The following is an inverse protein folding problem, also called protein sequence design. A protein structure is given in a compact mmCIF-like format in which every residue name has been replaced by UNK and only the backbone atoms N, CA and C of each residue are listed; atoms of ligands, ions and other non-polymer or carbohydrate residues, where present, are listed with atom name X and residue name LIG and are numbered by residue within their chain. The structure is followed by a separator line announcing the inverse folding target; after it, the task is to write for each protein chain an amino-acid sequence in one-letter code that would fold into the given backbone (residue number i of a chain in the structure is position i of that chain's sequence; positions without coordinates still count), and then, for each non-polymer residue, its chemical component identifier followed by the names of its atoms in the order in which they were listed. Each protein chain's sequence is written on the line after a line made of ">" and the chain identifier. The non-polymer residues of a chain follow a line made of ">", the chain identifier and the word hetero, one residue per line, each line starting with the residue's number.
data_IF_382226316199
#
_entry.id   IF_382226316199
#
_cell.length_a   1.000
_cell.length_b   1.000
_cell.length_c   1.000
_cell.angle_alpha   90.00
_cell.angle_beta   90.00
_cell.angle_gamma   90.00
#
_symmetry.space_group_name_H-M   'P 1'
#
loop_
_entity.id
_entity.type
_entity.pdbx_description
1 polymer ?
#
# COMPACT_ATOMS: atom_id res chain seq x y z
N UNK A 1 16.84 -27.58 8.30
CA UNK A 1 15.62 -27.72 9.05
C UNK A 1 16.69 -28.01 10.12
N UNK A 2 16.16 -27.33 11.71
CA UNK A 2 16.94 -27.50 12.97
C UNK A 2 15.33 -27.79 13.76
N UNK A 3 15.70 -28.66 14.67
CA UNK A 3 15.07 -29.03 15.87
C UNK A 3 14.96 -28.34 16.90
N UNK A 4 14.25 -27.82 17.83
CA UNK A 4 14.33 -27.10 18.94
C UNK A 4 13.59 -28.51 19.87
N UNK A 5 13.86 -28.22 21.22
CA UNK A 5 12.86 -28.18 22.75
C UNK A 5 12.74 -27.48 23.38
N UNK A 6 11.79 -26.85 23.16
CA UNK A 6 11.89 -25.35 23.95
C UNK A 6 10.84 -25.98 25.21
N UNK A 7 11.03 -25.96 26.72
CA UNK A 7 10.02 -26.15 27.54
C UNK A 7 8.63 -25.33 27.78
N UNK A 8 7.47 -25.62 27.62
CA UNK A 8 6.20 -24.63 27.77
C UNK A 8 6.63 -23.93 28.81
N UNK A 9 6.48 -22.41 28.55
CA UNK A 9 6.55 -21.16 29.16
C UNK A 9 7.65 -20.35 29.47
N UNK A 10 8.76 -21.04 28.29
CA UNK A 10 9.87 -20.89 28.80
C UNK A 10 10.67 -20.48 27.21
N UNK A 11 11.46 -19.45 27.35
CA UNK A 11 12.39 -18.84 25.78
C UNK A 11 13.38 -18.88 26.18
N UNK A 12 14.27 -19.71 24.86
CA UNK A 12 15.35 -19.91 24.20
C UNK A 12 15.95 -18.69 23.38
N UNK A 13 17.38 -18.36 23.52
CA UNK A 13 17.57 -17.83 22.27
C UNK A 13 18.62 -18.61 21.38
N UNK A 14 18.53 -18.72 20.35
CA UNK A 14 19.34 -19.60 19.39
C UNK A 14 19.76 -18.84 18.24
N UNK A 15 21.12 -19.35 18.02
CA UNK A 15 22.03 -18.22 16.80
C UNK A 15 21.67 -19.48 15.59
N UNK A 16 21.56 -18.77 14.75
CA UNK A 16 21.58 -19.74 13.15
C UNK A 16 22.87 -18.98 12.47
N UNK A 17 23.88 -19.45 12.08
CA UNK A 17 24.42 -19.17 11.24
C UNK A 17 24.37 -19.47 10.03
N UNK A 18 24.19 -18.16 8.97
CA UNK A 18 23.35 -18.22 7.92
C UNK A 18 24.42 -17.72 6.90
N UNK A 19 24.67 -18.27 5.76
CA UNK A 19 25.94 -17.80 4.72
C UNK A 19 24.74 -16.55 4.34
N UNK A 20 24.48 -15.25 4.89
CA UNK A 20 23.84 -13.87 4.04
C UNK A 20 24.59 -13.79 3.18
N UNK A 21 25.83 -13.85 3.27
CA UNK A 21 26.91 -12.69 2.48
C UNK A 21 26.79 -13.69 0.83
N UNK A 22 26.50 -14.91 1.01
CA UNK A 22 26.44 -15.83 -0.04
C UNK A 22 25.31 -15.33 -1.06
N UNK A 23 24.54 -15.13 -0.44
CA UNK A 23 23.20 -14.27 -1.28
C UNK A 23 23.08 -13.02 -1.33
N UNK A 24 23.43 -12.20 -0.66
CA UNK A 24 23.43 -10.83 -0.99
C UNK A 24 24.23 -10.49 -2.54
N UNK A 25 25.24 -11.06 -3.07
CA UNK A 25 25.45 -10.44 -4.01
C UNK A 25 24.93 -10.90 -5.59
N UNK A 26 24.55 -9.48 -5.48
CA UNK A 26 23.31 -9.22 -7.21
C UNK A 26 21.52 -9.40 -6.45
N UNK A 27 21.61 -9.42 -5.26
CA UNK A 27 20.36 -9.37 -4.65
C UNK A 27 19.51 -7.65 -5.03
N UNK A 28 18.04 -7.38 -5.34
CA UNK A 28 17.74 -6.13 -4.76
C UNK A 28 17.26 -6.35 -3.59
N UNK A 29 16.85 -7.56 -2.97
CA UNK A 29 16.32 -7.37 -1.78
C UNK A 29 16.32 -9.24 -1.25
N UNK A 30 16.75 -8.85 0.12
CA UNK A 30 17.11 -10.33 0.65
C UNK A 30 16.35 -10.35 2.02
N UNK A 31 15.16 -11.19 1.69
CA UNK A 31 14.35 -11.32 2.68
C UNK A 31 14.43 -12.99 3.78
N UNK A 32 14.91 -12.73 4.69
CA UNK A 32 15.22 -13.60 5.87
C UNK A 32 13.56 -14.10 6.50
N UNK A 33 13.16 -15.31 5.93
CA UNK A 33 11.73 -16.01 6.60
C UNK A 33 12.38 -17.24 7.18
N UNK A 34 11.59 -17.08 8.63
CA UNK A 34 11.90 -18.33 9.54
C UNK A 34 9.83 -18.99 10.13
N UNK A 35 10.15 -20.27 9.85
CA UNK A 35 9.13 -21.11 9.77
C UNK A 35 9.19 -21.81 11.18
N UNK A 36 8.25 -22.12 11.90
CA UNK A 36 8.09 -22.88 12.86
C UNK A 36 6.86 -23.83 12.61
N UNK A 37 7.06 -25.39 12.59
CA UNK A 37 6.60 -26.52 11.91
C UNK A 37 6.27 -27.84 13.33
N UNK A 38 5.12 -28.31 13.27
CA UNK A 38 4.84 -29.82 13.85
C UNK A 38 5.90 -30.43 13.52
N UNK A 39 6.47 -31.01 14.65
CA UNK A 39 7.90 -32.09 13.62
C UNK A 39 6.77 -33.45 13.77
N UNK A 40 5.89 -33.45 14.60
CA UNK A 40 4.58 -35.01 14.47
C UNK A 40 3.08 -34.37 14.54
N UNK A 41 2.48 -35.04 13.79
CA UNK A 41 1.34 -34.86 14.04
C UNK A 41 0.25 -34.88 15.45
N UNK A 42 -0.29 -34.20 15.87
CA UNK A 42 -1.27 -33.90 16.92
C UNK A 42 -2.25 -34.00 16.62
N UNK A 43 -3.58 -34.23 17.87
CA UNK A 43 -5.26 -34.07 17.93
C UNK A 43 -5.91 -33.24 16.55
N UNK A 44 -5.17 -31.78 16.56
CA UNK A 44 -5.61 -30.87 15.49
C UNK A 44 -4.91 -30.32 14.51
N UNK A 45 -4.08 -31.20 14.25
CA UNK A 45 -3.05 -30.70 13.28
C UNK A 45 -2.22 -31.63 12.61
N UNK A 46 -1.72 -32.38 11.61
CA UNK A 46 -0.78 -32.94 10.83
C UNK A 46 0.75 -32.21 11.62
N UNK A 47 1.50 -33.62 11.04
CA UNK A 47 2.92 -33.13 10.97
C UNK A 47 3.07 -32.41 10.20
N UNK A 48 4.38 -31.24 10.07
CA UNK A 48 4.79 -30.36 8.95
C UNK A 48 3.51 -29.13 8.96
N UNK A 49 2.78 -29.01 9.76
CA UNK A 49 1.92 -27.91 9.63
C UNK A 49 2.65 -26.48 10.64
N UNK A 50 2.43 -25.77 9.82
CA UNK A 50 3.04 -24.29 10.60
C UNK A 50 2.45 -23.71 11.83
N UNK A 51 3.00 -23.38 12.52
CA UNK A 51 2.46 -23.29 13.79
C UNK A 51 2.37 -21.15 13.74
N UNK A 52 3.89 -20.85 13.01
CA UNK A 52 3.89 -19.52 13.06
C UNK A 52 5.61 -19.06 12.01
N UNK A 53 5.08 -17.87 11.34
CA UNK A 53 6.46 -17.48 10.77
C UNK A 53 6.64 -16.13 11.31
N UNK A 54 7.77 -15.88 10.88
CA UNK A 54 8.47 -14.14 10.89
C UNK A 54 9.03 -14.11 9.51
N UNK A 55 9.00 -13.15 9.14
CA UNK A 55 10.44 -12.41 8.34
C UNK A 55 11.03 -10.94 8.64
N UNK A 56 11.84 -11.18 7.52
CA UNK A 56 12.83 -9.95 8.31
C UNK A 56 13.78 -9.49 6.77
N UNK A 57 13.74 -8.32 6.43
CA UNK A 57 14.43 -7.84 5.72
C UNK A 57 15.98 -7.97 5.96
N UNK A 58 16.83 -8.69 5.56
CA UNK A 58 18.54 -8.46 5.91
C UNK A 58 19.48 -7.74 4.62
N UNK A 59 18.73 -7.37 3.66
CA UNK A 59 19.31 -6.79 2.83
C UNK A 59 18.31 -6.40 2.05
N UNK A 60 18.46 -5.40 1.44
CA UNK A 60 17.75 -4.17 0.58
C UNK A 60 18.51 -3.08 0.22
N UNK A 61 18.18 -2.88 -1.02
CA UNK A 61 18.27 -1.87 -1.71
C UNK A 61 17.22 -0.90 -1.21
N UNK A 62 17.00 0.16 -0.83
CA UNK A 62 15.44 1.22 -0.77
C UNK A 62 15.20 1.13 -2.81
N UNK A 63 14.53 0.14 -2.49
CA UNK A 63 13.50 0.41 -3.92
C UNK A 63 13.41 2.43 -3.98
N UNK A 64 14.54 2.98 -5.09
CA UNK A 64 14.37 4.17 -5.02
C UNK A 64 13.14 4.80 -4.96
N UNK A 65 12.89 5.80 -5.14
CA UNK A 65 11.80 6.27 -4.95
C UNK A 65 11.31 6.64 -6.56
N UNK A 66 11.05 5.77 -7.43
CA UNK A 66 11.19 5.41 -8.56
C UNK A 66 11.04 6.95 -9.56
N UNK A 67 10.02 8.02 -8.85
CA UNK A 67 9.15 8.91 -9.73
C UNK A 67 10.52 10.17 -9.60
N UNK A 68 11.51 10.09 -8.30
CA UNK A 68 12.29 11.23 -8.42
C UNK A 68 13.69 10.88 -9.59
N UNK A 69 13.90 9.64 -10.33
CA UNK A 69 15.10 9.65 -10.82
C UNK A 69 14.59 9.77 -12.44
N UNK A 70 13.34 9.66 -12.85
CA UNK A 70 13.26 10.25 -14.34
C UNK A 70 13.75 10.85 -15.00
N UNK A 71 15.34 10.16 -15.36
CA UNK A 71 16.11 10.76 -17.01
C UNK A 71 14.51 11.14 -18.06
N UNK A 72 14.37 11.87 -18.21
CA UNK A 72 14.02 12.29 -19.53
C UNK A 72 13.44 11.59 -20.33
N UNK A 73 12.29 10.71 -20.07
CA UNK A 73 12.15 9.99 -21.82
C UNK A 73 11.48 10.55 -22.89
N UNK A 74 12.16 10.45 -23.55
CA UNK A 74 11.91 11.33 -24.93
C UNK A 74 10.78 12.04 -25.30
N UNK A 75 9.92 11.31 -25.07
CA UNK A 75 8.42 11.24 -25.55
C UNK A 75 7.18 11.64 -23.97
N UNK A 76 7.55 11.53 -23.33
CA UNK A 76 7.18 11.55 -21.78
C UNK A 76 6.49 13.28 -21.92
N UNK A 77 5.39 13.40 -21.07
CA UNK A 77 4.61 15.01 -21.17
C UNK A 77 3.56 15.18 -19.70
N UNK A 78 3.89 15.77 -18.84
CA UNK A 78 3.01 16.42 -18.02
C UNK A 78 1.97 17.58 -18.58
N UNK A 79 0.90 17.06 -18.03
CA UNK A 79 -0.50 18.18 -18.60
C UNK A 79 -1.07 18.93 -17.54
N UNK A 80 -1.08 20.19 -17.54
CA UNK A 80 -1.81 20.69 -16.35
C UNK A 80 -3.02 21.68 -16.96
N UNK A 81 -4.20 20.89 -17.05
CA UNK A 81 -5.28 21.30 -17.55
C UNK A 81 -6.00 21.93 -16.53
N UNK A 82 -7.47 22.66 -16.85
CA UNK A 82 -8.31 23.54 -15.75
C UNK A 82 -9.17 22.25 -15.17
N UNK A 83 -9.43 21.22 -15.53
CA UNK A 83 -9.82 20.25 -14.91
C UNK A 83 -9.31 18.52 -15.03
N UNK A 84 -8.24 18.39 -15.43
CA UNK A 84 -7.95 17.22 -15.35
C UNK A 84 -5.92 17.98 -15.20
N UNK A 85 -5.62 16.78 -14.80
CA UNK A 85 -3.81 16.57 -15.23
C UNK A 85 -3.37 15.54 -15.35
N UNK A 86 -2.86 15.45 -16.23
CA UNK A 86 -2.27 14.24 -17.28
C UNK A 86 -1.00 13.90 -16.84
N UNK A 87 -0.87 12.66 -16.82
CA UNK A 87 1.30 12.26 -17.19
C UNK A 87 1.33 10.99 -18.07
N UNK A 88 1.50 11.33 -19.06
CA UNK A 88 2.23 10.33 -20.09
C UNK A 88 3.30 9.99 -20.78
N UNK A 89 3.38 8.68 -21.13
CA UNK A 89 4.89 8.59 -21.33
C UNK A 89 4.50 7.36 -22.60
N UNK A 90 5.46 6.75 -23.45
CA UNK A 90 5.28 5.24 -24.47
C UNK A 90 4.36 4.40 -23.56
N UNK A 91 3.04 4.26 -24.29
CA UNK A 91 2.17 3.40 -23.27
C UNK A 91 1.70 3.24 -22.20
N UNK A 92 1.77 4.51 -21.19
CA UNK A 92 1.00 4.65 -19.97
C UNK A 92 0.66 6.11 -20.34
N UNK A 93 -0.53 6.00 -19.41
CA UNK A 93 -1.12 7.31 -19.22
C UNK A 93 -1.90 7.95 -18.37
N UNK A 94 -1.46 8.15 -16.94
CA UNK A 94 -2.47 8.32 -15.57
C UNK A 94 -3.12 9.66 -16.15
N UNK A 95 -4.70 10.04 -15.69
CA UNK A 95 -5.25 11.16 -15.36
C UNK A 95 -5.91 11.13 -14.29
N UNK A 96 -5.68 12.43 -13.56
CA UNK A 96 -5.94 12.76 -12.04
C UNK A 96 -7.77 14.02 -12.32
N UNK A 97 -8.48 13.73 -12.40
CA UNK A 97 -9.50 15.05 -12.54
C UNK A 97 -9.65 15.60 -11.06
N UNK A 98 -9.44 17.14 -11.52
CA UNK A 98 -9.87 17.79 -10.29
C UNK A 98 -11.70 18.15 -10.23
N UNK A 99 -12.28 18.00 -10.77
CA UNK A 99 -13.59 17.74 -10.54
C UNK A 99 -14.32 16.73 -9.65
N UNK A 100 -13.93 15.29 -10.60
CA UNK A 100 -13.85 14.08 -9.29
C UNK A 100 -13.17 13.98 -8.23
N UNK A 101 -12.25 14.72 -7.88
CA UNK A 101 -11.23 14.71 -7.07
C UNK A 101 -10.84 13.17 -6.84
N UNK A 102 -9.42 12.63 -7.82
CA UNK A 102 -8.90 11.51 -7.62
C UNK A 102 -8.81 11.07 -9.08
N UNK A 103 -7.68 9.96 -9.33
CA UNK A 103 -7.26 9.15 -10.52
C UNK A 103 -8.46 8.31 -10.98
N UNK A 104 -8.69 9.05 -12.25
CA UNK A 104 -10.01 8.78 -12.87
C UNK A 104 -9.37 7.51 -14.25
N UNK A 105 -8.38 7.72 -14.66
CA UNK A 105 -7.58 6.80 -15.62
C UNK A 105 -6.51 6.88 -15.29
N UNK A 106 -5.84 4.76 -15.33
CA UNK A 106 -4.50 4.88 -15.69
C UNK A 106 -4.50 3.59 -16.72
N UNK A 107 -3.53 3.59 -18.01
CA UNK A 107 -3.88 3.10 -18.85
C UNK A 107 -2.37 2.36 -19.15
N UNK A 108 -1.88 0.90 -19.94
CA UNK A 108 -0.98 0.39 -20.50
C UNK A 108 -1.36 0.12 -21.80
N UNK A 109 -0.98 0.69 -22.68
CA UNK A 109 -1.51 0.54 -23.93
C UNK A 109 -2.24 0.96 -24.28
N UNK A 110 -3.58 -0.06 -24.94
CA UNK A 110 -5.02 0.15 -24.77
C UNK A 110 -5.91 -0.27 -23.38
N UNK A 111 -4.94 -1.23 -22.43
CA UNK A 111 -5.93 -1.29 -21.67
C UNK A 111 -5.84 -0.62 -20.25
N UNK A 112 -6.81 -0.22 -19.89
CA UNK A 112 -7.96 0.93 -18.57
C UNK A 112 -7.63 -0.19 -17.57
N UNK A 113 -7.21 0.12 -16.60
CA UNK A 113 -6.72 -0.33 -15.22
C UNK A 113 -7.66 0.54 -14.08
N UNK A 114 -8.44 1.61 -14.30
CA UNK A 114 -9.00 2.33 -13.56
C UNK A 114 -10.53 2.09 -14.01
N UNK A 115 -11.72 2.03 -13.63
CA UNK A 115 -13.12 1.74 -13.87
C UNK A 115 -13.35 2.83 -13.33
N UNK A 116 -13.09 3.24 -12.32
CA UNK A 116 -13.17 4.30 -11.53
C UNK A 116 -12.56 4.70 -10.52
N UNK A 117 -12.47 5.98 -10.27
CA UNK A 117 -11.66 6.30 -9.25
C UNK A 117 -11.74 5.74 -7.79
N UNK A 118 -10.49 5.25 -7.15
CA UNK A 118 -9.65 4.58 -5.95
C UNK A 118 -10.65 5.55 -4.79
N UNK A 119 -11.30 4.27 -3.98
CA UNK A 119 -12.20 4.96 -3.14
C UNK A 119 -11.52 4.79 -1.70
N UNK A 120 -11.60 5.84 -0.84
CA UNK A 120 -10.56 5.24 0.45
C UNK A 120 -12.03 3.85 1.58
N UNK A 121 -11.36 2.99 1.73
CA UNK A 121 -11.96 1.73 2.38
C UNK A 121 -11.44 1.87 4.10
N UNK A 122 -12.54 2.32 4.79
CA UNK A 122 -12.37 1.81 6.03
C UNK A 122 -13.35 0.75 6.56
N UNK A 123 -13.38 -0.32 6.46
CA UNK A 123 -14.28 -0.82 6.49
C UNK A 123 -14.24 -2.25 6.12
N UNK A 124 -14.18 -3.35 6.71
CA UNK A 124 -14.01 -4.72 6.38
C UNK A 124 -15.61 -5.42 7.01
N UNK A 125 -15.65 -6.83 6.92
CA UNK A 125 -16.36 -7.77 7.11
C UNK A 125 -15.86 -7.97 8.67
N UNK A 126 -17.46 -7.49 9.31
CA UNK A 126 -17.76 -8.11 10.31
C UNK A 126 -17.62 -9.67 11.17
N UNK A 127 -16.40 -10.26 12.00
CA UNK A 127 -16.32 -11.04 12.54
C UNK A 127 -16.70 -11.26 13.64
N UNK A 128 -16.81 -12.67 14.40
CA UNK A 128 -17.77 -12.95 15.30
C UNK A 128 -17.62 -12.55 16.51
N UNK A 129 -16.06 -12.24 16.24
CA UNK A 129 -15.34 -10.69 17.81
C UNK A 129 -16.12 -9.43 17.60
N UNK A 130 -16.38 -9.13 16.71
CA UNK A 130 -16.41 -7.85 16.27
C UNK A 130 -18.22 -7.55 16.59
N UNK A 131 -19.24 -8.71 16.21
CA UNK A 131 -20.55 -9.04 16.47
C UNK A 131 -20.35 -8.83 18.03
N UNK A 132 -19.62 -9.90 18.85
CA UNK A 132 -19.79 -10.02 20.63
C UNK A 132 -19.76 -8.73 21.02
N UNK A 133 -18.71 -8.52 20.43
CA UNK A 133 -18.00 -6.66 21.17
C UNK A 133 -19.55 -6.02 21.36
N UNK A 134 -20.46 -6.09 21.29
CA UNK A 134 -21.68 -5.31 20.98
C UNK A 134 -21.61 -3.81 20.51
N UNK A 135 -20.50 -3.31 20.08
CA UNK A 135 -20.44 -1.93 19.33
C UNK A 135 -20.34 -2.00 17.57
N UNK A 136 -21.46 -3.15 17.48
CA UNK A 136 -21.21 -2.87 15.78
C UNK A 136 -22.18 -2.40 15.41
N UNK A 137 -22.89 -1.64 16.25
CA UNK A 137 -24.41 -0.58 15.47
C UNK A 137 -23.50 1.27 15.61
N UNK A 138 -22.33 1.17 16.35
CA UNK A 138 -21.75 2.57 16.36
C UNK A 138 -20.71 2.76 15.83
N UNK A 139 -20.40 1.42 15.18
CA UNK A 139 -19.20 1.24 14.46
C UNK A 139 -19.42 1.19 12.89
N UNK A 140 -20.83 1.25 12.72
CA UNK A 140 -21.60 0.81 11.23
C UNK A 140 -21.71 2.33 10.53
N UNK A 141 -21.14 3.38 10.83
CA UNK A 141 -20.54 4.63 10.04
C UNK A 141 -19.65 4.56 9.11
N UNK A 142 -18.37 3.48 9.73
CA UNK A 142 -17.23 3.22 8.74
C UNK A 142 -17.53 2.79 8.09
N UNK A 143 -18.65 1.76 7.56
CA UNK A 143 -19.13 0.86 6.17
C UNK A 143 -19.18 1.67 4.67
N UNK A 144 -19.42 3.58 5.52
CA UNK A 144 -20.21 4.21 4.22
C UNK A 144 -18.96 5.31 4.34
N UNK A 145 -18.11 5.45 5.55
CA UNK A 145 -17.47 6.64 5.42
C UNK A 145 -16.50 7.05 4.22
N UNK A 146 -15.76 5.59 3.46
CA UNK A 146 -14.59 6.64 2.70
C UNK A 146 -15.83 6.43 1.16
N UNK A 147 -16.99 5.22 1.46
CA UNK A 147 -17.96 5.29 0.05
C UNK A 147 -18.57 7.19 0.02
N UNK A 148 -18.81 7.53 1.04
CA UNK A 148 -19.62 8.90 0.84
C UNK A 148 -19.14 10.20 1.20
N UNK A 149 -17.46 10.15 1.57
CA UNK A 149 -16.28 11.02 1.31
C UNK A 149 -16.26 11.68 0.22
N UNK A 150 -16.00 13.29 0.57
CA UNK A 150 -16.22 14.36 0.10
C UNK A 150 -14.49 14.80 -0.57
N UNK A 151 -14.50 15.16 -1.59
CA UNK A 151 -13.09 15.85 -1.90
C UNK A 151 -13.42 17.02 -1.56
N UNK A 152 -12.83 18.04 -0.45
CA UNK A 152 -13.17 19.61 -0.13
C UNK A 152 -11.81 20.21 -0.26
N UNK A 153 -10.85 19.61 -0.89
CA UNK A 153 -9.48 20.24 -1.26
C UNK A 153 -8.67 19.53 -2.39
N UNK A 154 -8.20 20.23 -3.20
CA UNK A 154 -7.17 19.73 -4.12
C UNK A 154 -6.19 20.74 -4.55
N UNK A 155 -4.26 20.06 -4.51
CA UNK A 155 -3.39 21.04 -4.18
C UNK A 155 -2.58 20.31 -5.42
N UNK A 156 -2.44 21.03 -6.38
CA UNK A 156 -1.52 20.14 -7.58
C UNK A 156 0.08 21.04 -7.60
N UNK A 157 0.83 20.60 -7.85
CA UNK A 157 2.23 21.20 -7.63
C UNK A 157 3.22 20.10 -8.61
N UNK A 158 3.63 21.35 -10.07
CA UNK A 158 4.24 20.77 -10.40
C UNK A 158 5.62 20.45 -9.05
N UNK A 159 6.64 19.23 -9.90
CA UNK A 159 7.68 18.72 -9.14
C UNK A 159 9.05 18.81 -10.27
N UNK A 160 9.14 19.97 -11.09
CA UNK A 160 10.39 20.36 -12.06
C UNK A 160 9.53 20.22 -13.26
N UNK A 161 10.26 19.77 -13.99
CA UNK A 161 9.37 19.52 -15.65
C UNK A 161 9.07 18.14 -15.56
N UNK A 162 9.59 17.22 -14.86
CA UNK A 162 9.38 15.47 -15.07
C UNK A 162 8.23 15.21 -14.55
N UNK A 163 7.77 16.06 -13.11
CA UNK A 163 6.86 14.98 -12.36
C UNK A 163 5.72 16.35 -11.77
N UNK A 164 4.52 15.27 -11.82
CA UNK A 164 3.59 16.24 -10.71
C UNK A 164 2.85 15.80 -9.82
N UNK A 165 2.68 16.65 -8.84
CA UNK A 165 1.95 15.66 -7.62
C UNK A 165 0.30 16.72 -7.60
N UNK A 166 -0.46 15.40 -7.00
CA UNK A 166 -1.89 15.88 -7.39
C UNK A 166 -2.12 15.20 -5.64
N UNK A 167 -2.21 15.97 -5.07
CA UNK A 167 -3.16 15.82 -3.49
C UNK A 167 -4.31 16.49 -3.17
N UNK A 168 -5.50 15.14 -2.95
CA UNK A 168 -6.92 15.35 -2.75
C UNK A 168 -7.14 15.34 -1.26
N UNK A 169 -7.84 16.23 -0.84
CA UNK A 169 -8.22 15.95 0.76
C UNK A 169 -9.93 15.45 0.96
N UNK A 170 -9.79 14.19 1.50
CA UNK A 170 -11.55 14.16 1.42
C UNK A 170 -11.60 14.21 2.60
N UNK A 171 -12.90 14.40 3.24
CA UNK A 171 -13.81 14.94 4.22
C UNK A 171 -14.66 13.19 4.61
N UNK A 172 -14.41 12.59 5.62
CA UNK A 172 -15.02 10.81 5.56
C UNK A 172 -16.61 11.28 6.18
N UNK A 173 -17.39 10.60 5.53
CA UNK A 173 -18.90 10.98 6.15
C UNK A 173 -19.08 10.01 7.39
N UNK A 174 -18.26 10.45 8.13
CA UNK A 174 -18.76 10.08 9.89
C UNK A 174 -18.80 11.46 10.37
N UNK A 175 -19.45 11.24 12.06
CA UNK A 175 -19.57 12.55 13.04
C UNK A 175 -18.53 13.25 13.07
N UNK A 176 -17.53 12.94 13.25
CA UNK A 176 -15.94 13.65 13.15
C UNK A 176 -15.11 14.15 12.29
N UNK A 177 -16.16 14.01 11.09
CA UNK A 177 -15.56 14.61 9.88
C UNK A 177 -13.96 14.68 9.18
N UNK A 178 -13.68 13.32 9.85
CA UNK A 178 -11.94 13.17 9.94
C UNK A 178 -11.49 13.50 8.33
N UNK A 179 -10.28 13.96 8.25
CA UNK A 179 -9.80 14.04 6.92
C UNK A 179 -9.09 13.43 6.60
N UNK A 180 -8.78 12.65 5.13
CA UNK A 180 -8.16 12.15 5.01
C UNK A 180 -7.09 12.31 3.99
N UNK A 181 -6.21 11.98 3.82
CA UNK A 181 -5.39 13.15 2.04
C UNK A 181 -4.66 11.77 1.50
N UNK A 182 -4.98 11.92 0.11
CA UNK A 182 -4.53 10.92 -0.99
C UNK A 182 -3.41 11.60 -1.86
N UNK A 183 -2.07 11.72 -2.28
CA UNK A 183 -1.11 12.42 -2.91
C UNK A 183 -0.70 11.10 -3.77
N UNK A 184 -0.83 11.75 -5.09
CA UNK A 184 -0.43 11.09 -6.19
C UNK A 184 1.13 11.94 -6.62
N UNK A 185 1.73 11.10 -6.83
CA UNK A 185 2.40 11.73 -7.90
C UNK A 185 3.04 11.19 -9.13
N UNK A 186 2.90 11.67 -9.98
CA UNK A 186 2.78 11.15 -11.34
C UNK A 186 4.67 11.69 -12.29
N UNK A 187 5.18 10.90 -12.85
CA UNK A 187 6.21 11.17 -13.56
C UNK A 187 6.07 11.05 -15.09
N UNK A 188 6.91 11.54 -16.09
CA UNK A 188 6.80 11.71 -17.16
C UNK A 188 7.29 9.88 -17.82
N UNK A 189 7.29 9.08 -17.10
CA UNK A 189 7.90 7.86 -17.37
C UNK A 189 6.54 7.20 -17.13
N UNK A 190 5.39 7.76 -16.94
CA UNK A 190 3.84 7.17 -16.83
C UNK A 190 3.97 6.33 -15.56
N UNK A 191 4.70 6.91 -14.27
CA UNK A 191 4.75 5.89 -13.02
C UNK A 191 3.68 6.81 -12.17
N UNK A 192 3.07 6.11 -11.22
CA UNK A 192 2.39 6.77 -10.26
C UNK A 192 2.69 6.25 -9.00
N UNK A 193 3.26 6.98 -8.09
CA UNK A 193 3.24 6.88 -6.52
C UNK A 193 1.98 7.60 -5.44
N UNK A 194 1.05 6.44 -4.84
CA UNK A 194 0.41 6.85 -4.13
C UNK A 194 0.66 6.71 -2.65
N UNK A 195 0.70 7.94 -1.86
CA UNK A 195 0.26 7.95 -0.28
C UNK A 195 -1.08 8.62 0.15
N UNK A 196 -1.45 7.64 1.12
CA UNK A 196 -2.16 7.85 1.73
C UNK A 196 -1.88 8.27 3.41
N UNK A 197 -2.42 9.81 3.86
CA UNK A 197 -2.16 9.68 5.03
C UNK A 197 -3.98 9.94 5.68
N UNK A 198 -3.60 9.42 7.00
CA UNK A 198 -4.94 9.27 7.93
C UNK A 198 -4.17 10.17 9.09
N UNK A 199 -4.81 11.11 9.25
CA UNK A 199 -4.10 11.55 10.78
C UNK A 199 -4.15 10.52 11.95
N UNK A 200 -5.50 9.50 12.30
CA UNK A 200 -5.66 8.69 13.27
C UNK A 200 -6.85 9.54 13.94
N UNK A 201 -8.08 8.70 14.88
CA UNK A 201 -8.77 9.11 16.22
C UNK A 201 -7.45 9.01 17.56
N UNK A 202 -7.25 10.33 18.03
CA UNK A 202 -6.50 10.44 19.18
C UNK A 202 -7.99 10.28 20.39
#
# INVERSE_FOLDING_TARGET
>A
MRRFDVAAGTSEHVEIDWPIDDYRAGAQELVLEASQQLTSACDWAPAGYELSFGQCVVAGGKIADTVTAASAASDGAITLGRWNIGARSAGREALFSLAQGGMVSYKLGEREFVLRKPLITTFRALTDNDRGAGHAFERAQWAVAGKYARCVDTKVEPLGETAVSVTYTYELAIAQRTKVTIRYVADVLGHVDLHVAYPGEK
#
